data_IF_085748002465
#
_entry.id   IF_085748002465
#
_cell.length_a   1.000
_cell.length_b   1.000
_cell.length_c   1.000
_cell.angle_alpha   90.00
_cell.angle_beta   90.00
_cell.angle_gamma   90.00
#
_symmetry.space_group_name_H-M   'P 1'
#
loop_
_entity.id
_entity.type
_entity.pdbx_description
1 polymer ?
#
# COMPACT_ATOMS: atom_id res chain seq x y z
N UNK A 1 11.05 9.09 -14.83
CA UNK A 1 9.90 8.33 -14.18
C UNK A 1 9.78 8.98 -12.51
N UNK A 2 8.22 10.05 -12.96
CA UNK A 2 7.83 10.68 -11.82
C UNK A 2 7.08 9.88 -10.78
N UNK A 3 6.30 8.75 -10.58
CA UNK A 3 5.91 8.00 -9.69
C UNK A 3 6.22 6.49 -9.77
N UNK A 4 6.70 6.23 -8.50
CA UNK A 4 6.95 4.30 -8.05
C UNK A 4 5.49 4.46 -7.60
N UNK A 5 4.54 3.49 -7.81
CA UNK A 5 3.51 2.95 -7.27
C UNK A 5 3.08 1.93 -6.36
N UNK A 6 4.82 1.42 -6.67
CA UNK A 6 5.19 0.34 -5.88
C UNK A 6 5.86 -1.09 -6.42
N UNK A 7 6.31 -2.02 -5.93
CA UNK A 7 6.16 -3.68 -6.34
C UNK A 7 5.98 -4.60 -5.45
N UNK A 8 6.41 -5.75 -6.73
CA UNK A 8 6.25 -6.86 -6.32
C UNK A 8 7.12 -7.16 -4.92
N UNK A 9 6.89 -7.78 -3.71
CA UNK A 9 7.30 -8.29 -2.45
C UNK A 9 7.33 -9.92 -2.44
N UNK A 10 8.39 -10.25 -1.89
CA UNK A 10 8.35 -11.51 -1.41
C UNK A 10 9.50 -12.03 -0.44
N UNK A 11 9.66 -13.42 -0.66
CA UNK A 11 11.25 -13.53 0.33
C UNK A 11 11.91 -12.45 -0.10
N UNK A 12 12.45 -11.85 -1.56
CA UNK A 12 13.01 -10.93 -1.50
C UNK A 12 12.02 -9.64 -1.22
N UNK A 13 13.15 -8.14 -0.95
CA UNK A 13 12.03 -6.93 -0.74
C UNK A 13 11.39 -6.33 -1.93
N UNK A 14 12.76 -6.51 -3.21
CA UNK A 14 12.72 -5.92 -4.73
C UNK A 14 12.46 -7.03 -5.96
N UNK A 15 10.82 -7.69 -5.78
CA UNK A 15 11.13 -8.92 -6.87
C UNK A 15 11.14 -8.04 -8.66
N UNK A 16 10.18 -7.25 -8.73
CA UNK A 16 10.09 -6.44 -10.03
C UNK A 16 8.44 -5.46 -10.01
N UNK A 17 8.89 -4.63 -10.86
CA UNK A 17 7.46 -3.36 -10.91
C UNK A 17 7.04 -4.10 -12.21
N UNK A 18 5.63 -4.41 -12.15
CA UNK A 18 4.79 -4.47 -12.71
C UNK A 18 3.92 -3.14 -13.50
N UNK A 19 4.04 -2.72 -12.46
CA UNK A 19 3.21 -0.90 -13.31
C UNK A 19 4.55 -0.26 -14.04
N UNK A 20 3.98 0.43 -15.31
CA UNK A 20 4.94 1.58 -16.05
C UNK A 20 4.23 1.91 -17.15
N UNK A 21 4.49 2.94 -17.88
CA UNK A 21 3.56 3.37 -18.99
C UNK A 21 3.09 2.31 -20.03
N UNK A 22 2.26 1.93 -20.22
CA UNK A 22 1.69 1.25 -21.25
C UNK A 22 1.73 -0.39 -20.76
N UNK A 23 2.01 -0.53 -19.49
CA UNK A 23 2.43 -2.31 -19.65
C UNK A 23 0.96 -2.64 -19.66
N UNK A 24 1.17 -4.30 -20.00
CA UNK A 24 0.12 -4.93 -19.90
C UNK A 24 0.61 -6.01 -19.40
N UNK A 25 1.40 -5.97 -18.20
CA UNK A 25 1.35 -6.92 -17.00
C UNK A 25 -0.16 -7.30 -16.46
N UNK A 26 -0.47 -8.17 -16.15
CA UNK A 26 -1.66 -8.94 -15.52
C UNK A 26 -1.34 -8.89 -14.50
N UNK A 27 -2.28 -8.55 -13.07
CA UNK A 27 -1.98 -8.57 -11.67
C UNK A 27 -2.85 -9.28 -11.42
N UNK A 28 -2.40 -10.75 -10.74
CA UNK A 28 -3.05 -12.07 -10.74
C UNK A 28 -3.19 -12.26 -9.10
N UNK A 29 -4.05 -13.07 -8.77
CA UNK A 29 -4.42 -13.43 -7.75
C UNK A 29 -2.62 -14.40 -6.77
N UNK A 30 -2.32 -14.54 -5.51
CA UNK A 30 -1.72 -14.23 -5.06
C UNK A 30 -0.21 -13.82 -4.86
N UNK A 31 -0.78 -12.73 -5.74
CA UNK A 31 0.66 -11.28 -6.08
C UNK A 31 0.76 -10.72 -4.50
N UNK A 32 1.93 -10.66 -4.03
CA UNK A 32 1.78 -9.35 -2.86
C UNK A 32 2.44 -8.62 -2.77
N UNK A 33 2.37 -7.40 -3.02
CA UNK A 33 2.61 -5.65 -3.27
C UNK A 33 3.05 -4.87 -2.30
N UNK A 34 4.29 -4.21 -2.13
CA UNK A 34 4.73 -2.91 -1.38
C UNK A 34 3.92 -1.60 -2.42
N UNK A 35 2.84 -1.28 -1.74
CA UNK A 35 2.83 0.15 -2.41
C UNK A 35 4.08 0.98 -1.89
N UNK A 36 4.47 1.40 -2.50
CA UNK A 36 5.87 1.99 -2.38
C UNK A 36 5.55 3.99 -3.37
N UNK A 37 4.34 4.86 -2.97
CA UNK A 37 4.62 5.52 -3.54
C UNK A 37 5.41 6.59 -2.73
N UNK A 38 6.55 7.57 -3.71
CA UNK A 38 7.41 7.89 -3.31
C UNK A 38 7.18 9.40 -4.09
N UNK A 39 6.34 10.65 -3.79
CA UNK A 39 6.50 11.87 -4.26
C UNK A 39 7.52 12.63 -5.05
N UNK A 40 7.65 12.64 -5.91
CA UNK A 40 8.66 13.46 -6.85
C UNK A 40 8.77 15.14 -7.18
N UNK A 41 8.89 15.36 -5.75
CA UNK A 41 8.48 17.29 -5.86
C UNK A 41 9.17 18.32 -6.70
N UNK A 42 10.01 17.51 -7.70
CA UNK A 42 10.98 17.81 -8.54
C UNK A 42 11.29 19.59 -7.92
N UNK A 43 11.67 19.32 -6.64
CA UNK A 43 12.56 21.16 -5.85
C UNK A 43 13.26 19.65 -5.17
N UNK A 44 14.45 20.73 -4.08
CA UNK A 44 15.94 20.32 -3.71
C UNK A 44 15.04 20.07 -2.46
N UNK A 45 13.76 20.28 -2.35
CA UNK A 45 13.54 19.42 -0.90
C UNK A 45 12.78 17.90 -0.56
N UNK A 46 13.39 17.05 0.11
CA UNK A 46 12.34 15.57 0.24
C UNK A 46 11.36 16.21 0.60
N UNK A 47 10.24 15.10 0.78
CA UNK A 47 8.80 14.76 1.13
C UNK A 47 8.94 13.12 1.81
N UNK A 48 7.94 13.17 2.30
CA UNK A 48 7.45 11.62 3.26
C UNK A 48 6.78 10.62 2.21
N UNK A 49 7.30 9.81 2.19
CA UNK A 49 6.69 8.31 0.99
C UNK A 49 5.03 7.78 2.25
N UNK A 50 4.78 7.39 1.00
CA UNK A 50 3.41 6.67 1.91
C UNK A 50 3.57 5.24 1.18
N UNK A 51 3.70 4.16 2.26
CA UNK A 51 4.12 2.95 2.28
C UNK A 51 2.93 1.65 2.88
N UNK A 52 2.36 0.43 2.09
CA UNK A 52 1.54 0.11 2.28
C UNK A 52 1.87 -1.46 1.82
N UNK A 53 1.48 -2.62 2.62
CA UNK A 53 1.60 -3.81 2.29
C UNK A 53 0.31 -4.11 1.70
N UNK A 54 0.24 -4.32 0.26
CA UNK A 54 -1.26 -5.37 -0.31
C UNK A 54 -1.01 -6.88 -0.50
N UNK A 55 -1.93 -7.46 -0.93
CA UNK A 55 -2.20 -8.72 -1.69
C UNK A 55 -3.41 -9.12 -2.55
N UNK A 56 -3.27 -9.42 -3.57
CA UNK A 56 -4.06 -9.95 -4.71
C UNK A 56 -4.70 -11.08 -3.89
N UNK A 57 -5.99 -11.47 -3.86
CA UNK A 57 -6.54 -12.50 -3.93
C UNK A 57 -7.77 -12.56 -4.67
N UNK A 58 -8.45 -13.93 -5.43
CA UNK A 58 -9.62 -13.63 -6.34
C UNK A 58 -10.28 -14.90 -5.27
N UNK A 59 -11.38 -14.84 -5.42
CA UNK A 59 -12.67 -15.13 -4.57
C UNK A 59 -12.68 -16.67 -3.49
N UNK A 60 -11.70 -17.42 -4.67
CA UNK A 60 -11.50 -18.84 -3.73
C UNK A 60 -10.35 -18.42 -2.24
N UNK A 61 -9.33 -17.76 -3.37
CA UNK A 61 -8.11 -16.99 -2.34
C UNK A 61 -8.72 -16.66 -0.65
N UNK A 62 -9.98 -15.53 -0.96
CA UNK A 62 -10.02 -15.04 -0.01
C UNK A 62 -11.32 -15.74 0.65
N UNK A 63 -11.74 -16.51 0.04
CA UNK A 63 -12.27 -18.09 1.01
C UNK A 63 -11.57 -18.47 2.04
N UNK A 64 -10.41 -19.13 1.44
CA UNK A 64 -9.56 -19.99 1.80
C UNK A 64 -9.12 -19.07 3.05
N UNK A 65 -8.49 -17.59 2.91
CA UNK A 65 -7.88 -17.39 4.06
C UNK A 65 -8.25 -16.39 4.46
N UNK A 66 -10.14 -16.47 4.73
CA UNK A 66 -10.57 -16.24 5.83
C UNK A 66 -11.17 -17.33 6.50
N UNK A 67 -11.25 -18.34 6.33
CA UNK A 67 -11.19 -19.77 6.83
C UNK A 67 -10.10 -19.77 7.48
N UNK A 68 -9.09 -20.23 7.08
CA UNK A 68 -7.39 -20.48 7.94
C UNK A 68 -6.88 -19.33 8.86
N UNK A 69 -7.27 -17.96 8.73
CA UNK A 69 -6.81 -16.85 9.76
C UNK A 69 -8.19 -15.61 9.66
N UNK A 70 -9.28 -16.06 10.26
CA UNK A 70 -10.22 -15.53 11.09
C UNK A 70 -9.99 -13.77 11.43
N UNK A 71 -8.90 -13.97 12.65
CA UNK A 71 -8.71 -12.62 13.16
C UNK A 71 -7.87 -12.26 12.29
N UNK A 72 -7.32 -12.63 11.31
CA UNK A 72 -6.42 -11.50 9.96
C UNK A 72 -7.30 -11.17 9.35
N UNK A 73 -8.33 -11.64 8.61
CA UNK A 73 -9.20 -11.60 7.61
C UNK A 73 -10.48 -10.59 8.49
N UNK A 74 -10.55 -10.69 10.00
CA UNK A 74 -11.27 -9.48 10.82
C UNK A 74 -10.90 -7.77 10.18
N UNK A 75 -9.15 -8.29 10.84
CA UNK A 75 -8.44 -6.88 10.45
C UNK A 75 -7.86 -6.13 8.96
N UNK A 76 -8.56 -7.27 8.12
CA UNK A 76 -8.23 -6.66 6.77
C UNK A 76 -9.74 -5.93 6.24
N UNK A 77 -10.71 -6.76 6.96
CA UNK A 77 -12.37 -5.94 6.67
C UNK A 77 -12.41 -4.54 7.26
N UNK A 78 -11.58 -4.89 8.43
CA UNK A 78 -12.21 -3.06 9.26
C UNK A 78 -11.44 -2.19 8.83
N UNK A 79 -9.94 -2.85 8.29
CA UNK A 79 -9.36 -1.38 6.91
C UNK A 79 -10.17 -1.47 5.80
N UNK A 80 -10.62 -2.50 5.17
CA UNK A 80 -11.56 -2.06 3.67
C UNK A 80 -12.47 -1.18 4.40
N UNK A 81 -12.91 -1.55 5.22
CA UNK A 81 -14.05 -0.49 6.04
C UNK A 81 -13.64 1.27 6.28
N UNK A 82 -12.87 0.87 6.66
CA UNK A 82 -11.99 2.42 7.08
C UNK A 82 -11.39 3.41 6.26
N UNK A 83 -11.14 2.14 4.99
CA UNK A 83 -10.42 3.09 3.88
C UNK A 83 -11.54 3.19 2.91
N UNK A 84 -12.81 2.81 2.33
CA UNK A 84 -14.07 2.88 1.77
C UNK A 84 -15.09 4.22 2.31
N UNK A 85 -14.89 3.97 3.71
CA UNK A 85 -16.12 5.08 4.50
C UNK A 85 -15.87 5.98 4.87
N UNK A 86 -14.21 6.38 5.55
CA UNK A 86 -13.63 7.33 5.95
C UNK A 86 -12.97 8.21 5.03
N UNK A 87 -11.88 7.30 4.40
CA UNK A 87 -11.41 8.02 3.57
C UNK A 87 -11.82 8.30 1.73
N UNK A 88 -12.53 7.26 1.58
CA UNK A 88 -13.30 7.47 0.11
C UNK A 88 -12.20 6.76 -0.78
N UNK A 89 -11.46 6.02 -0.51
CA UNK A 89 -10.93 4.84 -0.71
C UNK A 89 -11.51 3.64 -1.48
N UNK A 90 -11.90 3.31 -2.53
CA UNK A 90 -13.14 2.13 -2.66
C UNK A 90 -11.56 1.30 -3.46
N UNK A 91 -11.57 0.37 -2.78
CA UNK A 91 -10.17 -1.05 -2.97
C UNK A 91 -11.02 -2.24 -4.36
N UNK A 92 -11.13 -2.56 -5.07
CA UNK A 92 -11.53 -3.77 -5.65
C UNK A 92 -11.41 -5.00 -4.72
N UNK A 93 -12.67 -5.76 -4.84
CA UNK A 93 -12.63 -6.93 -3.73
C UNK A 93 -11.51 -7.85 -3.64
N UNK A 94 -10.72 -7.94 -4.65
CA UNK A 94 -9.30 -8.88 -4.81
C UNK A 94 -8.07 -7.77 -4.08
N UNK A 95 -8.11 -6.72 -3.43
CA UNK A 95 -7.38 -5.65 -3.05
C UNK A 95 -7.28 -6.45 -1.35
N UNK A 96 -6.34 -7.09 -0.80
CA UNK A 96 -6.12 -7.11 0.47
C UNK A 96 -5.27 -6.07 1.53
N UNK A 97 -5.51 -5.43 2.04
CA UNK A 97 -4.95 -3.97 2.74
C UNK A 97 -4.29 -5.12 4.19
N UNK A 98 -3.13 -4.99 4.20
CA UNK A 98 -1.94 -5.81 5.15
C UNK A 98 -2.00 -4.83 6.11
N UNK A 99 -1.23 -3.41 5.72
CA UNK A 99 -0.81 -2.37 6.26
C UNK A 99 -1.77 -1.64 7.81
N UNK A 100 -1.66 -1.15 8.71
CA UNK A 100 -2.13 -0.29 9.61
C UNK A 100 -2.11 1.07 9.36
N UNK A 101 -0.94 1.21 8.32
CA UNK A 101 -0.98 2.86 7.62
C UNK A 101 -2.17 3.62 6.68
N UNK A 102 -2.66 2.61 6.15
CA UNK A 102 -3.84 3.22 5.33
C UNK A 102 -4.09 4.06 4.66
N UNK A 103 -2.80 4.02 3.57
CA UNK A 103 -2.88 5.35 2.31
C UNK A 103 -2.34 6.29 3.49
N UNK A 104 -1.56 6.26 4.78
CA UNK A 104 -1.57 7.68 5.54
C UNK A 104 0.05 8.16 4.66
N UNK A 105 0.06 9.62 4.37
CA UNK A 105 1.16 10.29 4.58
C UNK A 105 1.20 11.25 5.56
N UNK A 106 2.37 11.69 5.57
CA UNK A 106 2.67 12.70 7.24
C UNK A 106 3.05 13.81 6.95
N UNK A 107 2.82 14.62 5.58
CA UNK A 107 3.57 15.60 5.17
C UNK A 107 4.44 16.61 6.07
N UNK A 108 3.87 16.73 6.91
CA UNK A 108 4.38 17.85 8.22
C UNK A 108 5.36 17.50 8.83
N UNK A 109 5.73 15.86 9.16
CA UNK A 109 6.34 15.12 9.87
C UNK A 109 7.82 15.82 9.43
N UNK A 110 8.47 16.57 8.44
CA UNK A 110 9.80 16.58 7.97
C UNK A 110 10.09 18.22 8.28
N UNK A 111 8.99 18.96 8.71
CA UNK A 111 8.58 20.36 9.34
C UNK A 111 9.84 21.03 10.19
N UNK A 112 11.07 21.67 9.24
CA UNK A 112 12.27 21.73 10.52
C UNK A 112 12.03 22.21 11.49
N UNK A 113 11.03 23.31 11.67
CA UNK A 113 10.52 24.06 12.83
C UNK A 113 9.92 22.58 14.43
N UNK A 114 9.02 21.89 13.82
CA UNK A 114 8.27 21.08 14.55
C UNK A 114 9.07 19.66 14.86
N UNK A 115 9.99 19.14 13.88
CA UNK A 115 10.53 17.94 13.82
C UNK A 115 11.73 17.52 15.16
N UNK A 116 12.36 18.70 15.08
CA UNK A 116 13.44 18.97 15.45
C UNK A 116 13.75 19.91 16.63
N UNK A 117 12.77 19.83 17.89
CA UNK A 117 13.35 21.31 18.71
C UNK A 117 14.24 20.37 19.81
N UNK A 118 15.31 20.48 20.06
CA UNK A 118 15.80 20.29 21.18
C UNK A 118 15.44 21.21 22.26
N UNK A 119 15.35 20.95 22.93
CA UNK A 119 15.06 21.85 24.30
C UNK A 119 16.29 21.98 25.06
#
# INVERSE_FOLDING_TARGET
VTLNPGHLIHLDEWMHSPVSRNSDTRLGSHMAFQVDIIPATGSPWFTANMEDGIALLDERGRAEFAERWPQAWERIQARRSFMQEELGIALHEEVMPFSNLASHLAPFWLSPDLAFTLR
#
